data_IF_186098469671
#
_entry.id   IF_186098469671
#
_cell.length_a   1.000
_cell.length_b   1.000
_cell.length_c   1.000
_cell.angle_alpha   90.00
_cell.angle_beta   90.00
_cell.angle_gamma   90.00
#
_symmetry.space_group_name_H-M   'P 1'
#
loop_
_entity.id
_entity.type
_entity.pdbx_description
1 polymer ?
#
# COMPACT_ATOMS: atom_id res chain seq x y z
N UNK A 1 10.17 -7.46 31.95
CA UNK A 1 10.98 -8.09 31.15
C UNK A 1 10.62 -7.77 29.35
N UNK A 2 11.60 -7.88 28.49
CA UNK A 2 11.46 -7.79 26.95
C UNK A 2 11.12 -9.22 27.34
N UNK A 3 10.13 -10.02 26.38
CA UNK A 3 9.88 -10.87 25.42
C UNK A 3 10.78 -11.08 24.34
N UNK A 4 11.23 -12.65 24.58
CA UNK A 4 12.52 -13.45 23.71
C UNK A 4 11.67 -12.97 22.15
N UNK A 5 12.66 -13.32 21.58
CA UNK A 5 12.43 -12.98 19.89
C UNK A 5 11.29 -13.86 19.11
N UNK A 6 11.73 -15.00 19.54
CA UNK A 6 10.35 -15.71 18.98
C UNK A 6 9.16 -15.46 19.40
N UNK A 7 8.86 -15.09 21.10
CA UNK A 7 7.13 -14.21 21.64
C UNK A 7 7.19 -13.54 20.75
N UNK A 8 8.84 -12.17 20.41
CA UNK A 8 7.69 -10.84 20.11
C UNK A 8 7.58 -10.98 18.04
N UNK A 9 8.59 -12.17 17.60
CA UNK A 9 7.71 -12.03 16.24
C UNK A 9 6.15 -12.62 16.41
N UNK A 10 5.63 -13.31 17.18
CA UNK A 10 4.50 -14.00 17.11
C UNK A 10 3.83 -13.07 17.66
N UNK A 11 4.02 -12.05 18.34
CA UNK A 11 3.24 -10.75 18.84
C UNK A 11 2.79 -9.83 17.11
N UNK A 12 3.97 -9.83 16.59
CA UNK A 12 4.12 -8.48 15.09
C UNK A 12 3.26 -9.73 14.53
N UNK A 13 3.45 -10.92 14.58
CA UNK A 13 2.27 -11.81 13.49
C UNK A 13 0.62 -11.61 13.63
N UNK A 14 0.81 -11.46 14.88
CA UNK A 14 -0.88 -11.57 15.66
C UNK A 14 -1.47 -10.12 15.21
N UNK A 15 -0.64 -9.26 15.12
CA UNK A 15 -1.10 -7.55 14.90
C UNK A 15 -1.91 -7.85 13.42
N UNK A 16 -0.93 -8.17 12.41
CA UNK A 16 -1.21 -8.13 10.64
C UNK A 16 -2.47 -9.54 10.99
N UNK A 17 -2.87 -10.97 11.91
CA UNK A 17 -3.66 -11.23 11.96
C UNK A 17 -5.18 -10.69 11.98
N UNK A 18 -4.81 -10.13 13.01
CA UNK A 18 -6.22 -9.32 13.33
C UNK A 18 -6.50 -7.74 12.45
N UNK A 19 -5.58 -7.04 12.11
CA UNK A 19 -5.28 -5.73 11.35
C UNK A 19 -5.29 -5.67 9.93
N UNK A 20 -4.85 -6.35 9.53
CA UNK A 20 -4.29 -6.43 7.96
C UNK A 20 -5.60 -5.89 7.29
N UNK A 21 -5.32 -4.89 6.41
CA UNK A 21 -6.34 -4.71 5.44
C UNK A 21 -7.38 -5.48 4.65
N UNK A 22 -6.62 -6.31 4.32
CA UNK A 22 -7.41 -8.26 3.67
C UNK A 22 -8.49 -7.55 4.10
N UNK A 23 -8.94 -7.62 5.70
CA UNK A 23 -10.42 -7.67 6.15
C UNK A 23 -11.67 -6.77 6.18
N UNK A 24 -10.93 -5.63 5.99
CA UNK A 24 -11.90 -4.53 5.33
C UNK A 24 -12.82 -4.79 4.33
N UNK A 25 -14.48 -4.61 4.55
CA UNK A 25 -15.50 -4.99 3.24
C UNK A 25 -15.01 -4.31 2.05
N UNK A 26 -14.42 -3.25 2.01
CA UNK A 26 -13.58 -2.37 0.81
C UNK A 26 -12.62 -3.40 0.17
N UNK A 27 -12.19 -4.36 0.66
CA UNK A 27 -11.27 -5.23 0.21
C UNK A 27 -11.75 -6.29 0.06
N UNK A 28 -12.92 -6.78 0.40
CA UNK A 28 -13.51 -7.80 0.39
C UNK A 28 -14.84 -7.89 -0.70
N UNK A 29 -15.04 -6.58 -1.18
CA UNK A 29 -16.16 -6.28 -2.19
C UNK A 29 -15.15 -6.08 -3.86
N UNK A 30 -13.82 -5.62 -3.41
CA UNK A 30 -13.15 -5.35 -4.61
C UNK A 30 -12.59 -6.41 -5.17
N UNK A 31 -11.38 -7.73 -3.71
CA UNK A 31 -11.35 -8.55 -4.66
C UNK A 31 -12.49 -9.88 -4.88
N UNK A 32 -13.87 -10.00 -4.46
CA UNK A 32 -14.62 -10.57 -4.40
C UNK A 32 -15.62 -10.28 -5.71
N UNK A 33 -15.17 -9.25 -6.38
CA UNK A 33 -15.81 -9.62 -7.89
C UNK A 33 -16.90 -8.21 -7.27
N UNK A 34 -17.43 -7.61 -6.16
CA UNK A 34 -18.44 -6.43 -5.76
C UNK A 34 -18.62 -5.38 -5.69
N UNK A 35 -17.32 -5.16 -6.75
CA UNK A 35 -17.03 -3.55 -6.78
C UNK A 35 -17.47 -2.71 -7.99
N UNK A 36 -17.92 -1.79 -8.55
CA UNK A 36 -18.37 -1.43 -9.59
C UNK A 36 -17.64 -0.90 -10.44
N UNK A 37 -17.53 -0.58 -11.59
CA UNK A 37 -16.15 -0.08 -12.23
C UNK A 37 -15.98 1.36 -11.33
N UNK A 38 -16.94 2.34 -11.21
CA UNK A 38 -16.48 3.13 -10.48
C UNK A 38 -15.97 3.26 -9.42
N UNK A 39 -15.66 2.13 -8.51
CA UNK A 39 -15.48 1.70 -7.00
C UNK A 39 -14.05 1.23 -7.41
N UNK A 40 -14.12 0.92 -7.95
CA UNK A 40 -12.44 -0.03 -8.73
C UNK A 40 -11.65 1.45 -9.00
N UNK A 41 -12.34 2.30 -9.86
CA UNK A 41 -11.49 3.48 -10.43
C UNK A 41 -11.23 4.32 -9.41
N UNK A 42 -11.82 4.63 -8.52
CA UNK A 42 -12.05 5.36 -7.08
C UNK A 42 -10.76 4.70 -6.17
N UNK A 43 -10.77 3.66 -5.73
CA UNK A 43 -9.44 2.46 -5.42
C UNK A 43 -8.07 2.76 -6.33
N UNK A 44 -8.26 2.90 -7.62
CA UNK A 44 -6.79 3.32 -8.27
C UNK A 44 -6.56 4.15 -8.21
N UNK A 45 -7.15 5.51 -8.24
CA UNK A 45 -6.71 6.83 -7.90
C UNK A 45 -6.28 7.00 -6.20
N UNK A 46 -6.76 6.98 -5.89
CA UNK A 46 -6.13 6.85 -4.60
C UNK A 46 -5.23 5.98 -3.93
N UNK A 47 -5.51 5.09 -3.85
CA UNK A 47 -3.89 4.02 -3.63
C UNK A 47 -2.49 4.22 -4.80
N UNK A 48 -2.60 4.95 -5.89
CA UNK A 48 -1.86 5.54 -6.79
C UNK A 48 -0.96 6.73 -5.49
N UNK A 49 -2.17 7.08 -4.55
CA UNK A 49 -1.49 8.42 -3.92
C UNK A 49 -0.20 7.65 -2.84
N UNK A 50 -1.12 6.67 -2.54
CA UNK A 50 0.48 5.79 -1.21
C UNK A 50 1.02 5.18 -2.19
N UNK A 51 1.08 4.67 -3.29
CA UNK A 51 2.24 3.86 -4.32
C UNK A 51 3.30 4.81 -4.79
N UNK A 52 2.79 6.80 -4.71
CA UNK A 52 3.11 7.12 -5.22
C UNK A 52 4.45 7.92 -4.21
N UNK A 53 3.83 7.84 -2.80
CA UNK A 53 4.25 7.90 -1.52
C UNK A 53 5.46 7.15 -1.01
N UNK A 54 5.60 6.02 -1.47
CA UNK A 54 6.39 5.17 -1.04
C UNK A 54 7.68 5.31 -1.02
N UNK A 55 8.48 5.45 -2.55
CA UNK A 55 9.63 6.05 -2.59
C UNK A 55 9.93 6.74 -1.61
N UNK A 56 9.11 8.57 -1.50
CA UNK A 56 9.47 9.28 -0.81
C UNK A 56 9.49 8.86 0.75
N UNK A 57 8.90 8.55 1.31
CA UNK A 57 8.93 7.54 2.56
C UNK A 57 10.04 7.32 2.50
N UNK A 58 10.72 6.11 1.78
CA UNK A 58 12.18 5.40 1.86
C UNK A 58 13.22 6.65 1.60
N UNK A 59 12.92 7.65 0.85
CA UNK A 59 14.35 8.43 0.92
C UNK A 59 14.32 9.33 2.16
N UNK A 60 13.00 9.96 3.11
CA UNK A 60 12.83 10.65 4.27
C UNK A 60 13.36 9.34 5.54
N UNK A 61 13.51 7.97 4.87
CA UNK A 61 14.36 6.81 6.40
C UNK A 61 15.49 7.35 6.05
N UNK A 62 15.95 7.05 4.36
CA UNK A 62 17.22 6.98 4.34
C UNK A 62 18.35 8.06 4.33
N UNK A 63 17.72 9.57 4.45
CA UNK A 63 18.22 10.48 5.45
C UNK A 63 18.80 10.72 6.64
N UNK A 64 18.51 9.69 6.95
CA UNK A 64 18.03 9.65 8.40
C UNK A 64 19.76 8.55 8.95
N UNK A 65 19.43 7.46 8.22
CA UNK A 65 20.32 6.21 8.22
C UNK A 65 22.24 6.71 7.90
N UNK A 66 22.77 6.80 9.08
CA UNK A 66 24.39 7.09 9.09
C UNK A 66 25.05 5.77 8.51
N UNK A 67 24.42 4.37 8.93
CA UNK A 67 25.74 3.20 8.24
C UNK A 67 24.63 3.11 6.82
N UNK A 68 26.15 2.69 6.03
CA UNK A 68 25.99 2.64 4.76
C UNK A 68 25.45 1.27 4.62
N UNK A 69 25.58 -0.07 5.13
CA UNK A 69 25.06 -0.92 4.86
C UNK A 69 23.20 -1.01 4.97
N UNK A 70 22.62 -0.61 6.37
CA UNK A 70 21.50 -0.17 6.31
C UNK A 70 20.93 0.49 4.82
N UNK A 71 22.26 2.18 4.39
CA UNK A 71 21.54 2.38 3.34
C UNK A 71 21.85 1.53 1.91
N UNK A 72 22.41 0.60 1.34
CA UNK A 72 22.56 -0.19 1.06
C UNK A 72 21.49 -1.50 1.02
N UNK A 73 21.14 -2.03 1.69
CA UNK A 73 19.80 -2.42 1.56
C UNK A 73 18.45 -1.95 1.31
N UNK A 74 18.74 -0.78 2.15
CA UNK A 74 17.10 -0.28 2.17
C UNK A 74 16.75 0.51 0.73
N UNK A 75 17.80 1.03 -0.02
CA UNK A 75 17.44 1.80 -1.41
C UNK A 75 16.66 1.29 -2.72
N UNK A 76 17.24 -0.02 -2.70
CA UNK A 76 16.04 -1.13 -3.20
C UNK A 76 15.07 -0.94 -4.10
N UNK A 77 14.26 -0.36 -2.47
CA UNK A 77 12.78 0.03 -2.23
C UNK A 77 12.59 1.29 -3.14
N UNK A 78 13.35 2.07 -3.48
CA UNK A 78 13.14 3.34 -3.78
C UNK A 78 13.13 2.78 -5.64
N UNK A 79 14.66 2.58 -5.90
CA UNK A 79 14.84 1.36 -7.04
C UNK A 79 13.42 0.83 -7.60
N UNK A 80 13.17 -0.05 -6.66
CA UNK A 80 11.91 -0.97 -7.01
C UNK A 80 11.01 -0.33 -7.91
N UNK A 81 10.07 1.09 -7.02
CA UNK A 81 8.95 2.04 -7.02
C UNK A 81 9.28 3.18 -8.45
N UNK A 82 10.30 3.78 -8.42
CA UNK A 82 10.75 4.57 -9.48
C UNK A 82 11.01 3.71 -10.56
N UNK A 83 11.96 2.93 -10.61
CA UNK A 83 12.77 2.74 -11.65
C UNK A 83 13.65 3.07 -12.64
N UNK A 84 14.09 2.76 -13.20
CA UNK A 84 14.93 3.20 -14.64
C UNK A 84 14.38 4.58 -15.37
N UNK A 85 15.04 5.37 -15.72
CA UNK A 85 14.39 6.49 -16.55
C UNK A 85 13.62 6.00 -17.31
N UNK A 86 14.18 5.17 -18.58
CA UNK A 86 13.04 4.62 -19.70
C UNK A 86 12.37 3.75 -19.35
N UNK A 87 12.53 2.46 -18.46
CA UNK A 87 11.47 1.31 -18.20
C UNK A 87 10.50 2.10 -17.01
N UNK A 88 10.79 2.64 -15.98
CA UNK A 88 10.55 2.70 -14.99
C UNK A 88 9.93 1.98 -14.00
N UNK A 89 9.70 2.25 -12.52
CA UNK A 89 9.18 1.44 -11.42
C UNK A 89 7.42 0.80 -11.43
N UNK A 90 7.20 0.86 -10.51
CA UNK A 90 6.10 -0.16 -9.83
C UNK A 90 5.48 1.20 -9.83
N UNK A 91 5.58 2.76 -9.79
CA UNK A 91 4.69 3.53 -9.92
C UNK A 91 4.30 3.95 -11.57
N UNK A 92 4.81 3.55 -12.70
CA UNK A 92 4.82 3.68 -14.19
C UNK A 92 3.74 2.35 -14.12
N UNK A 93 3.94 0.79 -13.79
CA UNK A 93 2.81 -0.09 -13.89
C UNK A 93 1.72 0.11 -12.89
N UNK A 94 1.59 0.94 -11.98
CA UNK A 94 0.29 1.49 -11.29
C UNK A 94 -0.05 2.30 -12.22
N UNK A 95 0.61 3.30 -12.84
CA UNK A 95 -0.42 4.07 -14.23
C UNK A 95 -1.02 2.96 -15.27
N UNK A 96 -0.05 2.23 -15.60
CA UNK A 96 -0.76 1.22 -16.20
C UNK A 96 -2.34 0.55 -16.28
N UNK A 97 -2.11 0.10 -14.71
CA UNK A 97 -3.19 -0.06 -13.91
C UNK A 97 -4.15 0.90 -14.16
N UNK A 98 -4.11 2.08 -14.03
CA UNK A 98 -5.20 2.99 -14.22
C UNK A 98 -5.54 3.58 -15.78
N UNK A 99 -4.91 3.07 -17.01
CA UNK A 99 -5.09 3.03 -18.33
C UNK A 99 -6.07 1.91 -18.56
N UNK A 100 -5.61 0.77 -17.62
CA UNK A 100 -6.68 -0.80 -18.29
C UNK A 100 -8.08 -0.36 -17.33
N UNK A 101 -8.16 0.42 -15.88
CA UNK A 101 -9.24 0.46 -15.88
C UNK A 101 -9.94 1.58 -16.39
N UNK A 102 -9.56 2.30 -17.46
CA UNK A 102 -10.00 3.62 -18.69
C UNK A 102 -10.09 4.65 -17.81
N UNK A 103 -9.00 5.07 -16.75
CA UNK A 103 -8.68 6.61 -16.83
C UNK A 103 -7.26 6.91 -17.08
N UNK A 104 -7.30 7.92 -17.36
CA UNK A 104 -6.38 8.84 -17.95
C UNK A 104 -4.93 8.55 -16.94
N UNK A 105 -3.69 8.31 -17.34
CA UNK A 105 -2.67 8.24 -16.67
C UNK A 105 -2.07 9.81 -16.22
N UNK A 106 -2.24 10.77 -16.75
CA UNK A 106 -2.34 12.22 -16.25
C UNK A 106 -3.20 12.40 -15.56
N UNK A 107 -4.48 12.34 -15.35
CA UNK A 107 -5.29 12.76 -14.19
C UNK A 107 -5.06 12.15 -12.86
N UNK A 108 -4.82 10.75 -13.13
CA UNK A 108 -4.08 9.80 -11.83
C UNK A 108 -3.41 10.08 -11.13
N UNK A 109 -2.06 10.76 -11.93
CA UNK A 109 -0.27 11.33 -11.71
C UNK A 109 -1.04 12.89 -11.41
N UNK A 110 -1.57 13.87 -11.61
CA UNK A 110 -2.35 15.01 -10.87
C UNK A 110 -2.49 14.72 -9.13
N UNK A 111 -3.24 13.69 -9.08
CA UNK A 111 -3.63 13.17 -7.29
C UNK A 111 -4.68 14.42 -7.32
N UNK A 112 -5.04 15.41 -8.02
CA UNK A 112 -6.55 16.08 -7.94
C UNK A 112 -7.82 15.49 -7.35
N UNK A 113 -8.30 14.20 -7.07
CA UNK A 113 -9.05 13.13 -7.46
C UNK A 113 -9.09 12.62 -5.90
N UNK A 114 -7.69 12.35 -5.33
CA UNK A 114 -7.47 11.89 -4.53
C UNK A 114 -7.79 12.37 -2.97
N UNK A 115 -9.19 11.39 -1.69
CA UNK A 115 -9.55 11.72 -1.24
C UNK A 115 -8.63 12.40 0.27
N UNK A 116 -8.97 13.14 0.74
CA UNK A 116 -8.48 14.14 1.94
C UNK A 116 -7.83 13.12 2.69
N UNK A 117 -9.16 12.22 3.49
CA UNK A 117 -8.59 11.31 4.02
C UNK A 117 -7.32 10.36 4.19
N UNK A 118 -7.27 9.75 2.56
CA UNK A 118 -6.26 9.36 1.85
C UNK A 118 -4.80 9.85 1.44
N UNK A 119 -4.74 11.21 1.58
CA UNK A 119 -3.94 12.39 1.39
C UNK A 119 -3.27 12.32 3.13
N UNK A 120 -3.85 12.44 4.02
CA UNK A 120 -3.96 12.70 5.45
C UNK A 120 -2.93 11.33 6.00
N UNK A 121 -3.82 10.16 6.08
CA UNK A 121 -3.35 9.02 6.33
C UNK A 121 -1.88 8.56 5.56
N UNK A 122 -1.58 9.22 4.51
CA UNK A 122 -0.59 8.39 3.69
C UNK A 122 0.61 9.60 4.21
N UNK A 123 0.20 10.80 4.42
CA UNK A 123 0.94 11.67 4.32
C UNK A 123 1.82 11.92 5.85
N UNK A 124 0.48 10.90 6.80
CA UNK A 124 0.68 10.50 7.97
C UNK A 124 2.04 9.48 8.37
N UNK A 125 1.75 8.74 7.55
CA UNK A 125 3.16 7.71 6.83
C UNK A 125 4.23 8.23 7.11
N UNK A 126 4.81 9.02 5.77
CA UNK A 126 5.46 9.90 5.39
C UNK A 126 6.59 10.72 6.66
N UNK A 127 5.44 11.31 7.44
CA UNK A 127 6.14 11.74 8.65
C UNK A 127 6.52 11.11 9.48
N UNK A 128 5.52 9.99 10.24
CA UNK A 128 5.86 9.12 10.89
C UNK A 128 7.63 8.74 10.73
N UNK A 129 7.90 8.01 9.60
CA UNK A 129 8.63 7.99 9.23
C UNK A 129 10.25 8.44 9.16
N UNK A 130 9.68 9.71 8.72
CA UNK A 130 10.87 10.78 8.79
C UNK A 130 10.90 11.40 10.59
N UNK A 131 10.23 10.95 11.29
CA UNK A 131 10.08 12.35 12.66
C UNK A 131 10.25 10.69 13.89
N UNK A 132 10.12 9.38 13.65
CA UNK A 132 10.07 8.65 14.96
C UNK A 132 11.45 8.24 14.56
N UNK A 133 11.69 7.41 16.24
CA UNK A 133 12.83 6.62 16.27
C UNK A 133 13.39 5.42 14.79
N UNK A 134 14.52 5.21 14.63
CA UNK A 134 14.72 4.40 13.29
C UNK A 134 13.87 3.39 13.19
N UNK A 135 13.84 2.15 14.52
CA UNK A 135 13.07 1.26 15.25
C UNK A 135 11.59 1.09 14.95
N UNK A 136 10.82 2.43 15.40
CA UNK A 136 9.49 2.43 14.68
C UNK A 136 9.67 2.54 13.03
N UNK A 137 10.05 3.67 12.90
CA UNK A 137 10.44 3.42 11.08
C UNK A 137 10.54 2.13 10.35
N UNK A 138 11.38 1.56 10.87
CA UNK A 138 11.50 0.06 10.02
C UNK A 138 10.61 -1.12 10.62
N UNK A 139 9.78 -0.82 12.15
CA UNK A 139 8.86 -1.79 12.33
C UNK A 139 7.30 -1.28 11.52
N UNK A 140 7.19 0.17 10.96
CA UNK A 140 6.02 0.47 10.68
C UNK A 140 6.10 -0.24 8.65
N UNK A 141 7.26 -0.74 8.58
CA UNK A 141 7.26 -1.30 7.10
C UNK A 141 6.70 -2.76 7.05
N UNK A 142 6.65 -3.07 7.96
CA UNK A 142 6.55 -5.12 8.80
C UNK A 142 5.29 -5.56 7.95
N UNK A 143 4.14 -4.52 7.98
CA UNK A 143 3.09 -5.11 7.03
C UNK A 143 3.26 -6.16 5.94
N UNK A 144 4.34 -5.33 5.22
CA UNK A 144 4.97 -6.29 3.82
C UNK A 144 4.83 -8.15 4.34
N UNK A 145 5.07 -8.44 5.52
CA UNK A 145 4.58 -9.91 6.16
C UNK A 145 3.61 -10.40 5.65
N UNK A 146 2.72 -9.60 5.92
CA UNK A 146 1.44 -10.35 5.33
C UNK A 146 0.90 -9.84 4.05
N UNK A 147 1.68 -9.09 2.92
CA UNK A 147 1.65 -8.82 1.52
C UNK A 147 1.69 -9.73 0.45
N UNK A 148 2.22 -10.84 0.87
CA UNK A 148 2.55 -12.03 -0.13
C UNK A 148 0.95 -12.59 -0.62
N UNK A 149 0.28 -13.22 0.85
CA UNK A 149 -1.13 -13.84 0.69
C UNK A 149 -2.28 -12.76 -0.14
N UNK A 150 -1.87 -11.26 0.18
CA UNK A 150 -2.98 -10.70 -0.14
C UNK A 150 -2.46 -10.33 -2.07
N UNK A 151 -1.15 -10.12 -2.07
CA UNK A 151 -1.18 -9.92 -3.65
C UNK A 151 -1.77 -11.43 -4.66
N UNK A 152 -1.14 -12.22 -4.07
CA UNK A 152 -1.83 -13.91 -4.77
C UNK A 152 -3.49 -13.60 -4.56
N UNK A 153 -4.62 -13.06 -3.53
CA UNK A 153 -5.82 -13.27 -3.17
C UNK A 153 -6.16 -12.32 -4.54
N UNK A 154 -5.26 -10.90 -4.45
CA UNK A 154 -5.36 -9.73 -5.57
C UNK A 154 -5.81 -10.39 -7.03
N UNK A 155 -3.77 -10.71 -7.46
CA UNK A 155 -4.30 -11.43 -8.71
C UNK A 155 -5.31 -12.47 -9.13
N UNK A 156 -5.81 -13.48 -8.56
CA UNK A 156 -6.91 -14.43 -8.77
C UNK A 156 -8.08 -13.92 -9.01
N UNK A 157 -8.61 -13.13 -7.64
CA UNK A 157 -9.65 -11.86 -7.71
C UNK A 157 -10.14 -11.09 -8.97
N UNK A 158 -8.67 -10.41 -9.25
CA UNK A 158 -8.87 -9.63 -10.17
C UNK A 158 -9.21 -10.13 -11.96
N UNK A 159 -8.59 -11.04 -11.78
CA UNK A 159 -8.58 -11.78 -13.33
C UNK A 159 -9.85 -12.80 -13.24
N UNK A 160 -10.70 -12.97 -12.07
CA UNK A 160 -11.62 -13.93 -12.44
C UNK A 160 -13.15 -13.14 -12.42
N UNK A 161 -13.18 -11.94 -11.90
CA UNK A 161 -14.35 -10.84 -11.67
C UNK A 161 -13.99 -9.66 -12.87
N UNK A 162 -13.16 -9.02 -13.70
CA UNK A 162 -13.08 -8.25 -14.10
C UNK A 162 -12.08 -8.43 -15.44
N UNK A 163 -13.25 -7.80 -16.88
CA UNK A 163 -12.45 -7.63 -18.07
C UNK A 163 -10.99 -6.94 -18.58
N UNK A 164 -10.87 -6.17 -17.51
CA UNK A 164 -9.68 -5.44 -18.09
C UNK A 164 -8.50 -5.74 -17.07
N UNK A 165 -8.29 -7.04 -16.31
CA UNK A 165 -7.30 -7.75 -15.66
C UNK A 165 -6.91 -8.23 -16.96
N UNK A 166 -5.93 -7.92 -17.46
CA UNK A 166 -5.13 -8.40 -18.18
C UNK A 166 -3.57 -8.79 -17.29
N UNK A 167 -2.77 -9.47 -18.09
CA UNK A 167 -1.15 -9.59 -17.42
C UNK A 167 -0.23 -8.40 -17.63
N UNK A 168 -0.87 -7.45 -18.56
CA UNK A 168 -0.18 -6.11 -18.75
C UNK A 168 -0.83 -4.85 -17.51
N UNK A 169 -2.22 -5.09 -17.01
CA UNK A 169 -2.80 -4.61 -15.93
C UNK A 169 -1.91 -4.99 -14.50
N UNK A 170 -2.15 -6.44 -14.57
CA UNK A 170 -1.46 -6.80 -13.12
C UNK A 170 -0.32 -7.16 -13.29
N UNK A 171 0.84 -6.73 -13.81
CA UNK A 171 2.12 -6.49 -13.75
C UNK A 171 3.06 -5.99 -12.49
N UNK A 172 2.15 -5.09 -11.85
CA UNK A 172 2.74 -4.61 -10.50
C UNK A 172 2.00 -5.31 -9.84
N UNK A 173 1.37 -6.50 -9.37
CA UNK A 173 0.72 -7.22 -8.46
C UNK A 173 1.88 -7.96 -8.33
N UNK A 174 2.20 -8.95 -9.82
CA UNK A 174 2.77 -9.93 -10.09
C UNK A 174 4.46 -10.03 -9.80
N UNK A 175 5.32 -8.79 -9.97
CA UNK A 175 6.25 -7.90 -9.55
C UNK A 175 6.30 -7.89 -8.38
N UNK A 176 5.40 -7.42 -7.53
CA UNK A 176 5.34 -7.39 -6.12
C UNK A 176 5.59 -8.52 -5.52
N UNK A 177 4.97 -9.73 -5.63
CA UNK A 177 5.50 -11.37 -4.88
C UNK A 177 6.84 -11.47 -4.93
N UNK A 178 8.09 -10.71 -6.22
CA UNK A 178 8.81 -11.68 -6.02
C UNK A 178 10.35 -10.28 -5.10
N UNK A 179 9.42 -8.96 -4.97
CA UNK A 179 10.42 -7.82 -4.30
C UNK A 179 10.10 -8.00 -3.13
N UNK A 180 8.74 -7.90 -2.54
CA UNK A 180 8.46 -7.72 -1.12
C UNK A 180 9.06 -9.08 0.03
N UNK A 181 9.35 -10.26 -0.53
CA UNK A 181 10.18 -11.47 0.32
C UNK A 181 11.47 -10.71 1.24
N UNK A 182 12.24 -10.16 0.30
CA UNK A 182 14.03 -9.38 0.32
C UNK A 182 13.80 -8.48 1.44
N UNK A 183 12.96 -7.69 1.24
CA UNK A 183 12.44 -6.33 2.00
C UNK A 183 12.29 -6.84 3.31
N UNK A 184 11.14 -7.78 3.66
CA UNK A 184 10.58 -8.30 4.46
C UNK A 184 11.96 -9.06 5.68
N UNK A 185 12.85 -10.13 5.07
CA UNK A 185 13.41 -10.41 6.13
C UNK A 185 14.31 -9.37 6.86
N UNK A 186 14.92 -8.31 6.29
CA UNK A 186 15.89 -7.44 6.55
C UNK A 186 15.36 -6.86 7.58
N UNK A 187 14.12 -6.38 7.40
CA UNK A 187 13.42 -5.41 7.97
C UNK A 187 13.10 -6.25 9.45
N UNK A 188 12.46 -7.17 9.24
CA UNK A 188 12.17 -7.84 10.74
C UNK A 188 13.56 -8.28 11.65
N UNK A 189 14.31 -8.79 10.23
CA UNK A 189 15.69 -8.99 11.86
C UNK A 189 15.89 -8.23 12.43
N UNK A 190 15.93 -6.24 11.80
CA UNK A 190 16.25 -5.92 12.35
C UNK A 190 15.64 -5.32 13.45
N UNK A 191 14.10 -5.04 13.56
CA UNK A 191 13.73 -5.08 14.59
C UNK A 191 13.22 -6.24 15.88
N UNK A 192 13.51 -7.03 15.13
CA UNK A 192 13.84 -8.33 16.14
C UNK A 192 15.48 -8.71 17.18
N UNK A 193 16.19 -7.51 16.55
CA UNK A 193 17.54 -7.58 17.17
C UNK A 193 17.52 -5.96 18.05
N UNK A 194 16.65 -5.20 17.43
CA UNK A 194 16.89 -3.92 18.08
C UNK A 194 16.02 -3.68 19.00
N UNK A 195 15.07 -4.54 18.99
CA UNK A 195 13.51 -4.38 20.09
C UNK A 195 14.12 -4.86 21.49
N UNK A 196 15.07 -4.46 21.85
CA UNK A 196 15.41 -5.24 23.24
C UNK A 196 15.48 -4.80 24.42
N UNK A 197 14.87 -4.07 24.87
CA UNK A 197 13.82 -3.81 26.16
C UNK A 197 12.20 -3.82 25.16
N UNK A 198 11.70 -3.84 26.84
CA UNK A 198 10.22 -4.63 26.86
C UNK A 198 9.56 -3.09 25.75
N UNK A 199 10.03 -1.69 26.73
CA UNK A 199 9.71 -0.51 25.77
C UNK A 199 10.05 -0.50 24.23
N UNK A 200 10.89 -0.62 23.68
CA UNK A 200 11.38 -0.44 22.37
C UNK A 200 10.59 -1.37 21.78
N UNK A 201 9.91 -3.35 22.18
CA UNK A 201 9.32 -3.34 21.74
C UNK A 201 8.08 -3.56 21.60
N UNK A 202 7.08 -3.12 22.75
CA UNK A 202 6.10 -2.20 22.88
C UNK A 202 5.90 -0.87 21.34
N UNK A 203 7.23 -0.49 21.78
CA UNK A 203 7.18 0.52 20.21
C UNK A 203 7.04 0.42 18.96
N UNK A 204 8.01 -0.72 18.69
CA UNK A 204 7.44 -1.21 17.39
C UNK A 204 6.41 -2.17 16.94
N UNK A 205 5.50 -2.34 17.98
CA UNK A 205 4.42 -3.47 17.82
C UNK A 205 3.72 -1.89 17.92
N UNK A 206 3.61 -0.64 18.49
CA UNK A 206 2.61 -0.23 18.31
C UNK A 206 2.94 0.75 16.65
N UNK A 207 4.18 1.06 16.32
CA UNK A 207 4.70 1.20 14.78
C UNK A 207 3.87 0.55 14.10
N UNK A 208 3.71 -0.87 13.65
CA UNK A 208 3.12 -1.41 13.29
C UNK A 208 1.71 -1.33 13.05
N UNK A 209 1.52 -1.54 14.26
CA UNK A 209 -0.45 -0.90 14.40
C UNK A 209 -0.97 0.05 13.60
N UNK A 210 0.10 1.16 14.22
CA UNK A 210 -0.18 2.49 13.04
C UNK A 210 -0.18 2.20 11.65
N UNK A 211 0.83 1.63 11.32
CA UNK A 211 0.82 0.96 9.52
C UNK A 211 -0.47 0.61 9.22
N UNK A 212 -1.46 -0.54 10.52
CA UNK A 212 -2.19 -1.15 9.74
C UNK A 212 -3.48 -0.10 10.15
N UNK A 213 -3.44 0.90 10.51
CA UNK A 213 -4.28 2.15 10.83
C UNK A 213 -4.46 2.71 9.76
N UNK A 214 -3.52 3.26 9.11
CA UNK A 214 -2.97 4.12 8.11
C UNK A 214 -3.74 2.86 6.98
N UNK A 215 -3.72 1.91 6.56
CA UNK A 215 -3.79 1.41 5.21
C UNK A 215 -5.20 1.24 5.65
N UNK A 216 -5.97 1.00 6.82
CA UNK A 216 -7.45 1.01 7.47
C UNK A 216 -8.16 2.02 6.65
N UNK A 217 -7.72 2.97 7.24
CA UNK A 217 -8.50 4.52 7.11
C UNK A 217 -8.69 5.36 5.60
N UNK A 218 -7.69 4.78 4.63
CA UNK A 218 -7.73 4.51 3.58
C UNK A 218 -8.97 3.98 2.82
N UNK A 219 -9.27 3.07 3.02
CA UNK A 219 -10.16 1.88 2.90
C UNK A 219 -11.54 2.11 3.45
N UNK A 220 -11.36 2.85 4.63
CA UNK A 220 -12.60 3.21 5.49
C UNK A 220 -13.17 4.65 4.36
N UNK A 221 -12.30 5.33 3.58
CA UNK A 221 -12.78 6.67 3.15
C UNK A 221 -13.26 6.24 1.79
N UNK A 222 -12.38 5.17 1.44
CA UNK A 222 -13.70 4.78 0.34
C UNK A 222 -14.59 4.25 0.21
N UNK A 223 -14.66 3.42 1.26
CA UNK A 223 -15.98 2.95 1.15
C UNK A 223 -17.35 3.95 1.70
N UNK A 224 -16.88 4.84 2.35
CA UNK A 224 -17.92 6.00 3.02
C UNK A 224 -18.45 6.93 1.61
N UNK A 225 -16.86 7.26 1.01
CA UNK A 225 -17.59 8.06 -0.37
C UNK A 225 -17.93 7.22 -1.19
N UNK A 226 -17.87 5.81 -1.54
CA UNK A 226 -17.98 5.25 -3.11
C UNK A 226 -18.66 4.05 -3.04
N UNK A 227 -19.17 3.50 -1.37
CA UNK A 227 -20.11 2.34 -1.00
C UNK A 227 -21.30 3.18 -0.81
N UNK A 228 -21.05 3.17 0.87
CA UNK A 228 -22.29 3.53 1.69
C UNK A 228 -21.86 4.36 2.62
N UNK A 229 -22.37 5.67 3.01
CA UNK A 229 -23.38 5.98 2.33
C UNK A 229 -23.47 6.95 1.09
N UNK A 230 -21.93 7.02 0.31
CA UNK A 230 -21.95 7.52 -0.59
C UNK A 230 -21.63 8.69 -0.97
N UNK A 231 -21.29 9.14 -0.04
CA UNK A 231 -20.92 11.04 0.28
C UNK A 231 -19.34 11.33 -0.16
N UNK A 232 -19.58 11.80 -1.26
CA UNK A 232 -18.09 11.98 -2.18
C UNK A 232 -17.75 13.28 -1.26
N UNK A 233 -16.32 13.44 -0.60
CA UNK A 233 -16.11 15.16 0.40
C UNK A 233 -15.69 15.76 -1.27
N UNK A 234 -15.75 17.28 -0.77
CA UNK A 234 -15.28 18.45 -1.49
C UNK A 234 -14.01 17.98 -1.82
N UNK A 235 -13.38 17.97 -3.10
CA UNK A 235 -12.03 17.59 -3.73
C UNK A 235 -11.87 15.79 -4.15
N UNK A 236 -13.11 15.39 -3.98
CA UNK A 236 -13.29 13.96 -3.88
C UNK A 236 -13.72 13.56 -5.85
N UNK A 237 -12.52 12.73 -5.86
CA UNK A 237 -12.90 12.24 -6.99
C UNK A 237 -14.31 12.28 -8.07
N UNK A 238 -15.20 12.41 -8.56
CA UNK A 238 -16.89 12.86 -9.21
C UNK A 238 -17.50 11.88 -9.57
N UNK A 239 -16.45 11.13 -9.74
CA UNK A 239 -16.73 9.17 -11.10
C UNK A 239 -16.41 9.52 -12.49
N UNK A 240 -16.20 10.64 -12.34
CA UNK A 240 -16.35 11.15 -14.21
C UNK A 240 -14.88 11.94 -14.72
N UNK A 241 -14.52 12.95 -14.15
CA UNK A 241 -13.19 13.35 -14.40
C UNK A 241 -12.26 12.62 -14.86
N UNK A 242 -11.44 12.44 -15.52
CA UNK A 242 -10.08 11.80 -16.28
C UNK A 242 -10.45 10.43 -16.88
N UNK A 243 -11.62 10.03 -17.11
CA UNK A 243 -12.29 8.66 -17.64
C UNK A 243 -12.17 9.10 -19.45
N UNK A 244 -11.29 7.95 -19.51
CA UNK A 244 -11.02 8.45 -21.18
C UNK A 244 -11.02 7.23 -22.14
N UNK A 245 -12.41 6.42 -21.75
CA UNK A 245 -13.36 5.02 -22.19
C UNK A 245 -14.38 4.75 -21.58
N UNK A 246 -15.47 4.20 -22.32
CA UNK A 246 -16.07 3.13 -21.71
C UNK A 246 -15.21 2.07 -21.58
N UNK A 247 -15.23 1.83 -19.91
CA UNK A 247 -14.58 0.01 -19.80
C UNK A 247 -14.85 -0.46 -20.39
N UNK A 248 -14.09 -1.98 -20.98
CA UNK A 248 -14.30 -3.09 -21.71
C UNK A 248 -15.75 -3.69 -21.01
N UNK A 249 -16.81 -4.21 -21.88
CA UNK A 249 -17.86 -3.55 -20.92
C UNK A 249 -18.05 -4.96 -20.45
N UNK A 250 -19.15 -4.51 -18.78
CA UNK A 250 -19.79 -5.75 -17.99
C UNK A 250 -18.92 -6.70 -16.89
N UNK A 251 -19.36 -6.45 -16.08
CA UNK A 251 -19.33 -7.98 -15.02
C UNK A 251 -19.49 -8.72 -15.57
N UNK A 252 -19.08 -9.88 -15.58
CA UNK A 252 -19.86 -11.19 -15.81
C UNK A 252 -20.92 -11.30 -14.77
N UNK A 253 -21.98 -11.19 -15.25
CA UNK A 253 -23.62 -11.57 -14.56
C UNK A 253 -23.12 -12.90 -13.36
#
# INVERSE_FOLDING_TARGET
>A
MAADRQTFHARLLEIGKDRYHDKHPFHGMLHGGRSTMTQVRAWVINRYYYQSRIPMKDAAFLSRCNDPDLRRAWRSRIEDHDGGVDAGGGIRRWLRLAAAVGLDPGYVSSTQGVLPATRFAVDAYVSFVREKPLLEAVASSLTELFAPRIHSERIAGLLEHYAFADDAALAYFRQRLTEAPRDVEFGLNYVLDHADTREKQDAAAAALTFKTEVLWSQLDALYGAYVAPGLIPPGGWDGREGVTGAATAEAAE
#
